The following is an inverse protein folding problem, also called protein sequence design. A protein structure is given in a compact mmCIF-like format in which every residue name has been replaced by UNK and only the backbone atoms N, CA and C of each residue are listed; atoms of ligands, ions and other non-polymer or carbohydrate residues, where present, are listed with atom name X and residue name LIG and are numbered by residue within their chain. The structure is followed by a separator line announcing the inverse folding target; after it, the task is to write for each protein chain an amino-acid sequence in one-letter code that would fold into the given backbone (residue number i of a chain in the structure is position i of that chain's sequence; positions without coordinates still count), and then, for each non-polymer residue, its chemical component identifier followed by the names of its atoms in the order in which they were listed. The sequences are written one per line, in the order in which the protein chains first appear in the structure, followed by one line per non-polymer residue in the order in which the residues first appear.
data_IF_351775279458
#
_entry.id   IF_351775279458
#
_cell.length_a   1.000
_cell.length_b   1.000
_cell.length_c   1.000
_cell.angle_alpha   90.00
_cell.angle_beta   90.00
_cell.angle_gamma   90.00
#
_symmetry.space_group_name_H-M   'P 1'
#
loop_
_entity.id
_entity.type
_entity.pdbx_description
1 polymer ?
#
# COMPACT_ATOMS: atom_id res chain seq x y z
N UNK A 1 -16.57 15.06 7.89
CA UNK A 1 -17.18 13.74 7.38
C UNK A 1 -18.45 13.76 7.84
N UNK A 2 -19.28 13.46 7.25
CA UNK A 2 -20.85 13.05 7.69
C UNK A 2 -20.62 11.80 9.09
N UNK A 3 -21.38 12.05 10.08
CA UNK A 3 -21.29 10.99 10.94
C UNK A 3 -22.04 9.52 10.54
N UNK A 4 -22.95 9.87 9.43
CA UNK A 4 -23.43 8.58 8.81
C UNK A 4 -22.43 8.12 8.17
N UNK A 5 -21.45 8.57 7.41
CA UNK A 5 -20.70 7.70 6.12
C UNK A 5 -19.64 7.54 7.29
N UNK A 6 -19.25 8.37 8.24
CA UNK A 6 -18.00 7.48 9.47
C UNK A 6 -18.21 6.11 9.95
N UNK A 7 -19.56 6.02 10.62
CA UNK A 7 -20.19 4.78 10.68
C UNK A 7 -20.01 3.63 10.49
N UNK A 8 -20.76 3.95 8.53
CA UNK A 8 -20.55 2.97 7.96
C UNK A 8 -19.27 2.48 7.18
N UNK A 9 -18.48 3.31 7.12
CA UNK A 9 -16.82 2.71 6.83
C UNK A 9 -16.43 2.21 8.36
N UNK A 10 -16.43 3.05 9.35
CA UNK A 10 -16.54 2.23 10.27
C UNK A 10 -16.86 0.33 10.59
N UNK A 11 -17.86 0.05 10.23
CA UNK A 11 -18.32 -1.27 9.97
C UNK A 11 -17.09 -1.54 8.61
N UNK A 12 -17.59 -1.11 7.54
CA UNK A 12 -16.69 -1.31 6.49
C UNK A 12 -15.25 -2.03 6.93
N UNK A 13 -14.45 -0.88 7.51
CA UNK A 13 -13.32 -1.61 7.96
C UNK A 13 -12.97 -2.51 8.97
N UNK A 14 -14.24 -3.13 9.93
CA UNK A 14 -14.31 -4.52 10.64
C UNK A 14 -14.64 -5.23 10.09
N UNK A 15 -15.38 -5.32 8.66
CA UNK A 15 -15.37 -6.53 7.94
C UNK A 15 -14.28 -6.91 7.13
N UNK A 16 -13.51 -5.94 6.83
CA UNK A 16 -12.38 -5.88 6.46
C UNK A 16 -11.19 -6.69 7.15
N UNK A 17 -11.38 -6.43 8.40
CA UNK A 17 -10.10 -6.72 9.55
C UNK A 17 -10.59 -8.03 9.59
N UNK A 18 -11.74 -8.79 9.44
CA UNK A 18 -12.08 -10.01 9.87
C UNK A 18 -11.56 -10.60 8.44
N UNK A 19 -11.95 -10.37 7.40
CA UNK A 19 -11.41 -11.02 6.20
C UNK A 19 -10.15 -10.89 6.42
N UNK A 20 -9.11 -10.26 6.60
CA UNK A 20 -8.39 -10.12 6.71
C UNK A 20 -7.24 -11.08 7.65
N UNK A 21 -8.30 -11.43 8.78
CA UNK A 21 -7.90 -12.11 9.60
C UNK A 21 -7.82 -13.71 9.01
N UNK A 22 -9.24 -14.10 8.59
CA UNK A 22 -9.46 -15.06 7.74
C UNK A 22 -8.22 -15.75 6.93
N UNK A 23 -7.17 -14.58 6.55
CA UNK A 23 -6.14 -14.61 5.27
C UNK A 23 -4.73 -15.04 6.47
N UNK A 24 -4.28 -14.99 7.51
CA UNK A 24 -3.63 -15.04 8.36
C UNK A 24 -2.66 -13.75 8.08
N UNK A 25 -3.18 -12.66 8.13
CA UNK A 25 -3.58 -11.12 8.02
C UNK A 25 -3.65 -10.19 9.21
N UNK A 26 -3.17 -9.80 9.86
CA UNK A 26 -3.28 -8.57 10.78
C UNK A 26 -4.23 -7.17 10.47
N UNK A 27 -5.36 -7.01 10.51
CA UNK A 27 -6.29 -5.90 10.12
C UNK A 27 -6.25 -4.83 11.60
N UNK A 28 -5.79 -3.51 11.16
CA UNK A 28 -6.45 -2.35 12.26
C UNK A 28 -6.81 -1.42 11.47
N UNK A 29 -7.67 -0.58 12.51
CA UNK A 29 -8.81 0.79 12.21
C UNK A 29 -8.11 1.72 12.99
N UNK A 30 -8.06 2.40 11.90
CA UNK A 30 -7.76 3.93 12.58
C UNK A 30 -8.72 4.88 11.89
N UNK A 31 -9.05 5.95 12.79
CA UNK A 31 -10.31 6.89 12.82
C UNK A 31 -9.89 7.93 11.89
N UNK A 32 -8.13 8.22 11.97
CA UNK A 32 -7.71 9.29 11.18
C UNK A 32 -6.44 8.80 10.72
N UNK A 33 -5.51 10.21 10.22
CA UNK A 33 -4.14 9.89 9.83
C UNK A 33 -3.41 9.92 11.16
N UNK A 34 -3.80 11.04 12.34
CA UNK A 34 -3.10 10.87 13.30
C UNK A 34 -2.99 9.42 13.89
N UNK A 35 -4.20 8.37 14.23
CA UNK A 35 -4.12 7.39 14.70
C UNK A 35 -3.57 6.59 13.74
N UNK A 36 -2.96 6.08 12.57
CA UNK A 36 -2.80 5.79 11.62
C UNK A 36 -1.50 5.68 11.99
N UNK A 37 -0.83 6.97 12.06
CA UNK A 37 0.48 7.50 12.42
C UNK A 37 0.85 6.34 13.35
N UNK A 38 0.38 6.69 14.74
CA UNK A 38 0.43 6.36 16.01
C UNK A 38 0.78 4.69 15.75
N UNK A 39 -0.14 3.89 15.24
CA UNK A 39 -0.30 2.41 14.82
C UNK A 39 0.92 2.53 13.80
N UNK A 40 1.40 2.71 12.61
CA UNK A 40 2.00 2.23 12.13
C UNK A 40 3.49 2.19 13.56
N UNK A 41 3.93 3.20 14.25
CA UNK A 41 4.84 3.22 14.89
C UNK A 41 4.98 2.58 15.99
N UNK A 42 3.93 2.17 16.37
CA UNK A 42 3.56 1.01 17.44
C UNK A 42 4.37 -0.82 16.24
N UNK A 43 3.79 -1.03 15.78
CA UNK A 43 4.21 -2.06 14.78
C UNK A 43 5.37 -2.32 14.36
N UNK A 44 5.62 -1.01 14.68
CA UNK A 44 7.52 -1.00 13.61
C UNK A 44 8.74 -0.68 14.99
N UNK A 45 9.50 -1.54 15.55
CA UNK A 45 10.33 -1.68 16.23
C UNK A 45 11.48 -0.43 16.24
N UNK A 46 11.90 0.00 17.46
CA UNK A 46 13.10 1.02 17.35
C UNK A 46 14.01 0.33 16.84
N UNK A 47 15.08 0.96 16.47
CA UNK A 47 15.64 0.48 15.64
C UNK A 47 16.13 -0.31 14.20
N UNK A 48 14.55 -0.36 13.72
CA UNK A 48 14.69 -0.66 12.74
C UNK A 48 15.57 -0.84 11.60
N UNK A 49 15.89 -1.67 10.58
CA UNK A 49 16.07 -1.25 8.99
C UNK A 49 14.39 -0.78 8.36
N UNK A 50 14.05 0.33 7.99
CA UNK A 50 12.73 0.37 7.40
C UNK A 50 12.97 0.98 5.83
N UNK A 51 12.24 -0.23 4.86
CA UNK A 51 12.38 0.58 3.33
C UNK A 51 10.58 1.06 2.95
N UNK A 52 10.91 1.57 2.11
CA UNK A 52 9.40 1.60 1.52
C UNK A 52 9.38 1.64 -0.20
N UNK A 53 8.38 1.08 -0.64
CA UNK A 53 7.86 1.17 -2.13
C UNK A 53 7.49 2.45 -1.88
N UNK A 54 6.87 2.87 -3.67
CA UNK A 54 6.25 4.14 -3.62
C UNK A 54 4.71 3.97 -2.86
N UNK A 55 4.59 4.53 -2.03
CA UNK A 55 3.34 4.72 -1.08
C UNK A 55 3.05 5.97 -0.12
N UNK A 56 2.08 6.75 -1.69
CA UNK A 56 1.54 8.15 -1.05
C UNK A 56 1.03 8.35 0.58
N UNK A 57 0.96 6.95 0.60
CA UNK A 57 -0.54 7.00 2.31
C UNK A 57 0.61 6.88 3.22
N UNK A 58 1.56 6.75 3.34
CA UNK A 58 2.40 6.57 4.32
C UNK A 58 3.06 8.38 4.33
N UNK A 59 3.54 8.92 3.08
CA UNK A 59 3.82 10.72 3.50
C UNK A 59 1.81 10.95 3.76
N UNK A 60 0.99 10.62 2.98
CA UNK A 60 -0.01 11.89 4.30
C UNK A 60 -0.58 11.77 5.17
N UNK A 61 0.09 10.61 6.25
CA UNK A 61 0.37 10.20 7.17
C UNK A 61 1.05 11.28 8.30
N UNK A 62 1.80 11.57 7.40
CA UNK A 62 3.09 12.03 8.08
C UNK A 62 4.02 10.63 8.97
N UNK A 63 4.18 9.69 8.99
CA UNK A 63 5.58 8.73 9.13
C UNK A 63 6.07 8.83 8.40
N UNK A 64 6.92 9.01 7.60
CA UNK A 64 7.78 9.04 6.87
C UNK A 64 9.04 10.31 7.82
N UNK A 65 8.64 11.39 7.87
CA UNK A 65 9.16 12.34 8.78
C UNK A 65 9.06 11.80 10.23
N UNK A 66 8.25 11.19 10.77
CA UNK A 66 8.46 10.72 11.91
C UNK A 66 9.21 9.50 12.03
N UNK A 67 8.97 8.61 11.20
CA UNK A 67 10.65 7.69 10.90
C UNK A 67 11.90 8.40 11.18
N UNK A 68 12.04 8.95 10.50
CA UNK A 68 13.06 9.92 10.44
C UNK A 68 13.97 10.86 11.49
N UNK A 69 12.94 11.31 12.07
CA UNK A 69 12.98 12.33 13.33
C UNK A 69 13.31 11.19 14.64
N UNK A 70 12.79 10.19 14.49
CA UNK A 70 12.84 8.98 15.37
C UNK A 70 14.34 8.18 15.30
N UNK A 71 13.95 7.17 16.01
CA UNK A 71 15.37 5.91 16.62
C UNK A 71 15.03 4.86 15.50
N UNK A 72 14.99 5.27 14.35
CA UNK A 72 14.75 4.24 12.98
C UNK A 72 15.60 4.39 12.27
N UNK A 73 16.16 3.33 11.00
CA UNK A 73 16.84 3.66 10.11
C UNK A 73 16.06 3.41 8.59
N UNK A 74 15.65 4.99 8.26
CA UNK A 74 14.72 4.58 7.06
C UNK A 74 15.45 4.86 6.23
N UNK A 75 15.64 3.80 5.14
CA UNK A 75 16.42 3.42 3.91
C UNK A 75 15.74 4.71 2.81
N UNK A 76 16.03 5.79 3.14
CA UNK A 76 15.95 6.37 1.36
C UNK A 76 16.55 6.21 0.22
N UNK A 77 15.85 5.44 -0.70
CA UNK A 77 16.31 4.51 -2.06
C UNK A 77 16.23 5.88 -3.01
N UNK A 78 16.06 6.85 -3.06
CA UNK A 78 16.12 8.05 -4.00
C UNK A 78 18.02 8.83 -3.58
N UNK A 79 18.83 8.17 -2.60
CA UNK A 79 19.95 8.59 -2.63
C UNK A 79 20.94 6.92 -2.74
N UNK A 80 20.19 5.95 -3.51
CA UNK A 80 20.83 4.97 -3.99
C UNK A 80 20.85 4.55 -5.51
N UNK A 81 21.80 3.63 -6.33
CA UNK A 81 21.14 3.33 -7.23
C UNK A 81 20.31 2.33 -7.05
N UNK A 82 19.33 1.89 -8.37
CA UNK A 82 18.33 1.33 -8.44
C UNK A 82 18.12 -0.19 -7.88
N UNK A 83 19.58 -0.81 -8.12
CA UNK A 83 19.91 -2.31 -7.71
C UNK A 83 20.20 -2.45 -6.38
N UNK A 84 21.04 -1.06 -5.69
CA UNK A 84 21.45 -1.35 -4.25
C UNK A 84 20.00 -0.70 -3.75
N UNK A 85 19.22 0.09 -3.70
CA UNK A 85 18.26 0.49 -3.14
C UNK A 85 16.83 -0.80 -3.29
N UNK A 86 17.41 -1.58 -4.13
CA UNK A 86 16.30 -2.72 -4.00
C UNK A 86 16.43 -3.95 -3.14
N UNK A 87 17.83 -4.35 -2.92
CA UNK A 87 18.75 -5.40 -2.39
C UNK A 87 18.83 -4.86 -0.77
N UNK A 88 18.46 -3.22 -0.21
CA UNK A 88 18.30 -2.69 0.95
C UNK A 88 17.27 -3.07 1.40
N UNK A 89 16.38 -2.78 0.40
CA UNK A 89 14.60 -3.03 0.47
C UNK A 89 14.08 -4.61 1.16
N UNK A 90 15.32 -5.90 0.33
CA UNK A 90 14.79 -6.86 0.74
C UNK A 90 15.45 -7.17 2.15
N UNK A 91 16.98 -6.79 2.19
CA UNK A 91 17.21 -6.60 3.74
C UNK A 91 16.78 -6.02 4.64
N UNK A 92 15.86 -4.81 4.49
CA UNK A 92 15.27 -4.50 5.70
C UNK A 92 14.16 -5.19 6.71
N UNK A 93 13.64 -4.76 7.57
CA UNK A 93 13.11 -5.49 9.04
C UNK A 93 11.84 -5.29 8.69
N UNK A 94 11.47 -3.96 8.07
CA UNK A 94 9.74 -3.32 7.82
C UNK A 94 9.83 -2.80 6.29
N UNK A 95 8.58 -3.24 5.47
CA UNK A 95 8.66 -2.79 4.00
C UNK A 95 7.10 -1.81 4.63
N UNK A 96 7.06 -0.78 3.90
CA UNK A 96 5.87 0.38 4.07
C UNK A 96 5.41 0.19 2.50
N UNK A 97 4.18 -0.21 2.77
CA UNK A 97 3.44 0.14 1.44
C UNK A 97 2.13 0.08 1.42
N UNK A 98 1.17 0.30 0.49
CA UNK A 98 0.12 -0.13 0.44
C UNK A 98 -0.98 -0.40 -0.68
N UNK A 99 -2.39 -0.16 -0.85
CA UNK A 99 -2.44 -1.54 -1.57
C UNK A 99 -2.83 -0.59 -2.70
N UNK A 100 -3.39 -0.61 -4.22
CA UNK A 100 -3.68 -0.07 -5.27
C UNK A 100 -5.63 -0.47 -5.02
N UNK A 101 -6.17 -1.95 -4.28
CA UNK A 101 -7.06 -1.61 -3.92
C UNK A 101 -7.02 -2.99 -2.77
N UNK A 102 -8.14 -3.00 -2.14
CA UNK A 102 -8.36 -4.35 -1.61
C UNK A 102 -9.92 -4.66 -1.18
N UNK A 103 -9.92 -5.87 -1.67
CA UNK A 103 -11.70 -6.49 -1.27
C UNK A 103 -12.09 -6.34 0.66
N UNK A 104 -13.44 -6.23 0.52
CA UNK A 104 -14.18 -6.22 1.84
C UNK A 104 -14.13 -7.61 2.59
N UNK A 105 -13.49 -8.82 1.45
CA UNK A 105 -12.73 -10.27 2.44
C UNK A 105 -11.30 -10.40 2.69
N UNK A 106 -10.59 -9.02 2.40
CA UNK A 106 -9.26 -9.06 2.69
C UNK A 106 -8.15 -9.50 1.44
N UNK A 107 -8.72 -9.56 0.37
CA UNK A 107 -7.71 -9.79 -0.88
C UNK A 107 -7.03 -7.97 -0.99
N UNK A 108 -6.12 -8.08 -1.16
CA UNK A 108 -5.34 -7.01 -1.81
C UNK A 108 -4.79 -7.21 -3.45
N UNK A 109 -4.88 -6.04 -3.89
CA UNK A 109 -4.64 -5.95 -5.38
C UNK A 109 -3.56 -4.80 -5.57
N UNK A 110 -2.09 -4.89 -6.10
CA UNK A 110 -1.22 -3.99 -6.14
C UNK A 110 -0.72 -4.19 -7.83
N UNK A 111 -0.60 -3.47 -8.21
CA UNK A 111 0.09 -3.29 -9.63
C UNK A 111 1.20 -2.25 -9.78
N UNK A 112 2.48 -3.08 -10.70
CA UNK A 112 3.79 -2.47 -10.79
C UNK A 112 4.66 -1.81 -11.64
N UNK A 113 4.71 -1.69 -11.68
CA UNK A 113 5.82 -1.62 -13.16
C UNK A 113 7.48 -2.38 -13.59
N UNK A 114 8.57 -1.77 -12.46
CA UNK A 114 9.59 -2.42 -12.27
C UNK A 114 9.46 -4.11 -11.11
N UNK A 115 8.19 -4.19 -10.58
CA UNK A 115 8.20 -5.03 -9.51
C UNK A 115 9.04 -5.13 -8.49
N UNK A 116 9.07 -4.12 -8.18
CA UNK A 116 10.48 -3.52 -7.61
C UNK A 116 9.40 -3.36 -5.81
N UNK A 117 7.90 -2.97 -5.67
CA UNK A 117 7.47 -2.80 -4.92
C UNK A 117 6.85 -4.17 -4.61
N UNK A 118 6.27 -4.74 -5.71
CA UNK A 118 5.33 -6.10 -5.40
C UNK A 118 6.46 -7.64 -4.88
N UNK A 119 7.58 -7.57 -5.49
CA UNK A 119 8.86 -8.40 -5.00
C UNK A 119 8.59 -8.34 -3.47
N UNK A 120 9.22 -6.88 -2.86
CA UNK A 120 9.13 -6.66 -1.36
C UNK A 120 7.76 -7.34 -0.73
N UNK A 121 6.87 -6.65 -1.15
CA UNK A 121 5.48 -7.31 -0.44
C UNK A 121 5.59 -8.46 -0.75
N UNK A 122 5.92 -9.56 -1.68
CA UNK A 122 5.51 -11.40 -1.73
C UNK A 122 6.56 -12.18 -1.05
N UNK A 123 7.73 -11.77 -1.49
CA UNK A 123 9.20 -12.19 -0.88
C UNK A 123 10.13 -11.48 -0.01
N UNK A 124 9.99 -10.37 0.10
CA UNK A 124 11.04 -9.22 0.79
C UNK A 124 11.04 -9.34 2.52
N UNK A 125 10.86 -8.32 2.80
CA UNK A 125 10.95 -7.98 4.23
C UNK A 125 9.94 -9.21 5.26
N UNK A 126 10.42 -9.62 6.62
CA UNK A 126 9.57 -10.36 7.41
C UNK A 126 8.37 -9.31 8.08
N UNK A 127 8.69 -8.29 7.95
CA UNK A 127 7.55 -7.59 8.26
C UNK A 127 6.66 -6.57 6.81
N UNK A 128 5.48 -6.32 6.56
CA UNK A 128 5.00 -5.44 5.65
C UNK A 128 3.88 -5.36 6.42
N UNK A 129 3.81 -3.16 6.41
CA UNK A 129 2.99 -2.52 6.93
C UNK A 129 2.11 -2.02 6.08
N UNK A 130 1.19 -2.04 5.98
CA UNK A 130 0.25 -1.65 4.50
C UNK A 130 -0.43 -0.43 5.55
N UNK A 131 -0.56 1.03 5.00
CA UNK A 131 -1.70 2.21 5.02
C UNK A 131 -2.49 2.19 3.79
N UNK A 132 -3.97 2.20 3.95
CA UNK A 132 -4.64 1.38 3.11
C UNK A 132 -5.98 2.67 3.67
N UNK A 133 -6.16 3.74 2.51
CA UNK A 133 -7.43 4.87 3.07
C UNK A 133 -8.77 3.74 2.41
N UNK A 134 -9.96 4.11 3.42
CA UNK A 134 -11.41 2.87 3.23
C UNK A 134 -11.56 4.04 1.38
N UNK A 135 -11.38 4.67 1.09
CA UNK A 135 -11.18 5.16 -0.06
C UNK A 135 -11.23 3.58 -1.67
N UNK A 136 -10.06 2.42 -1.01
CA UNK A 136 -9.43 1.68 -1.97
C UNK A 136 -10.08 0.18 -1.63
N UNK A 137 -11.22 0.41 -0.65
CA UNK A 137 -12.02 -1.48 -0.67
C UNK A 137 -12.64 -0.96 -1.71
N UNK A 138 -12.98 -2.40 -2.43
CA UNK A 138 -14.01 -2.97 -3.30
C UNK A 138 -14.84 -4.28 -2.83
N UNK A 139 -15.86 -4.40 -3.19
CA UNK A 139 -17.19 -5.42 -2.73
C UNK A 139 -16.14 -6.75 -3.25
N UNK A 140 -15.58 -6.69 -4.59
CA UNK A 140 -14.59 -8.26 -4.91
C UNK A 140 -13.40 -7.98 -5.40
N UNK A 141 -12.88 -8.96 -5.86
CA UNK A 141 -11.53 -9.61 -6.79
C UNK A 141 -11.89 -8.40 -8.00
N UNK A 142 -13.00 -8.63 -8.78
CA UNK A 142 -13.13 -7.84 -10.00
C UNK A 142 -13.32 -6.41 -10.11
N UNK A 143 -13.98 -6.20 -9.14
CA UNK A 143 -14.14 -4.64 -8.66
C UNK A 143 -12.75 -3.87 -8.04
N UNK A 144 -11.60 -4.88 -7.26
CA UNK A 144 -10.42 -4.21 -7.02
C UNK A 144 -9.79 -4.25 -8.07
N UNK A 145 -9.79 -5.25 -9.13
CA UNK A 145 -8.77 -5.20 -10.26
C UNK A 145 -9.32 -4.05 -11.50
N UNK A 146 -10.21 -3.71 -11.23
CA UNK A 146 -11.12 -2.44 -12.03
C UNK A 146 -10.78 -0.84 -11.51
N UNK A 147 -10.59 -1.09 -9.98
CA UNK A 147 -9.94 -0.14 -9.14
C UNK A 147 -8.60 0.67 -9.64
N UNK A 148 -8.07 -0.66 -9.67
CA UNK A 148 -6.41 -0.49 -9.42
C UNK A 148 -6.07 -0.02 -10.89
N UNK A 149 -6.84 -0.94 -11.81
CA UNK A 149 -6.30 -0.59 -13.73
C UNK A 149 -6.54 1.18 -13.82
N UNK A 150 -8.30 1.36 -13.12
CA UNK A 150 -8.99 2.71 -13.89
C UNK A 150 -8.64 3.93 -12.77
N UNK A 151 -8.32 3.56 -11.91
CA UNK A 151 -8.52 4.49 -11.11
C UNK A 151 -6.64 5.07 -10.58
N UNK A 152 -6.39 3.33 -9.64
CA UNK A 152 -5.06 3.77 -9.14
C UNK A 152 -3.60 4.06 -10.18
N UNK A 153 -3.99 3.58 -11.54
CA UNK A 153 -2.51 3.51 -12.03
C UNK A 153 -2.60 4.74 -13.21
N UNK A 154 -3.90 5.41 -13.66
CA UNK A 154 -3.87 6.37 -14.18
C UNK A 154 -3.68 7.65 -13.16
N UNK A 155 -4.19 7.84 -11.92
CA UNK A 155 -3.71 8.77 -11.17
C UNK A 155 -2.27 8.34 -10.97
N UNK A 156 -1.50 7.34 -10.71
CA UNK A 156 -0.27 7.03 -10.24
C UNK A 156 0.22 7.73 -11.98
N UNK A 157 -0.04 7.29 -13.36
CA UNK A 157 0.85 7.78 -14.13
C UNK A 157 0.71 9.34 -14.24
N UNK A 158 0.37 10.13 -13.11
CA UNK A 158 0.74 11.34 -13.64
C UNK A 158 1.41 12.00 -12.81
N UNK A 159 2.36 10.96 -12.28
CA UNK A 159 3.26 11.73 -10.89
C UNK A 159 5.14 11.37 -12.15
N UNK A 160 4.58 10.73 -13.27
CA UNK A 160 5.77 10.42 -13.87
C UNK A 160 5.92 11.20 -15.59
N UNK A 161 6.90 11.69 -15.97
CA UNK A 161 7.16 11.83 -17.39
C UNK A 161 7.08 10.46 -18.61
N UNK A 162 5.62 9.79 -19.05
CA UNK A 162 5.87 8.94 -19.62
C UNK A 162 4.68 9.18 -20.45
N UNK A 163 4.97 8.05 -21.60
CA UNK A 163 3.53 8.27 -22.62
C UNK A 163 2.51 7.18 -22.62
N UNK A 164 1.59 7.43 -21.94
CA UNK A 164 0.63 6.19 -22.03
C UNK A 164 -0.47 6.51 -22.27
N UNK A 165 -1.59 6.00 -22.74
CA UNK A 165 -3.00 6.51 -23.24
C UNK A 165 -3.70 6.96 -21.84
N UNK A 166 -3.51 6.34 -20.81
CA UNK A 166 -3.95 6.73 -19.24
C UNK A 166 -3.36 7.78 -19.00
N UNK A 167 -2.22 8.52 -18.83
CA UNK A 167 -2.16 9.91 -18.41
C UNK A 167 -2.60 11.00 -19.37
N UNK A 168 -3.25 10.80 -20.39
CA UNK A 168 -4.00 11.48 -21.48
C UNK A 168 -5.25 11.61 -21.20
N UNK A 169 -5.80 10.47 -21.07
CA UNK A 169 -7.57 10.33 -21.03
C UNK A 169 -7.91 10.09 -19.52
N UNK A 170 -6.92 9.95 -18.69
CA UNK A 170 -7.76 9.18 -17.07
C UNK A 170 -8.20 7.86 -17.10
N UNK A 171 -8.02 7.03 -18.04
CA UNK A 171 -9.07 5.70 -17.93
C UNK A 171 -7.94 4.81 -18.96
N UNK A 172 -7.67 3.78 -18.25
CA UNK A 172 -7.40 2.34 -18.97
C UNK A 172 -7.26 2.00 -19.85
N UNK A 173 -6.28 1.28 -21.08
CA UNK A 173 -6.98 1.51 -21.83
C UNK A 173 -5.70 -0.02 -22.65
N UNK A 174 -5.53 -0.78 -21.50
CA UNK A 174 -4.46 -2.16 -21.26
C UNK A 174 -3.36 -1.58 -22.64
N UNK A 175 -2.42 -0.61 -21.80
CA UNK A 175 -2.05 -0.70 -23.11
C UNK A 175 -0.23 -1.76 -22.73
N UNK A 176 -0.02 -1.56 -24.20
CA UNK A 176 1.30 -2.57 -24.22
C UNK A 176 2.63 -1.33 -24.27
N UNK A 177 2.66 -0.17 -24.23
CA UNK A 177 3.27 0.96 -24.38
C UNK A 177 4.54 0.22 -23.83
N UNK A 178 5.90 1.06 -23.95
CA UNK A 178 7.32 0.46 -23.41
C UNK A 178 7.25 1.54 -22.44
N UNK A 179 6.60 2.64 -22.16
CA UNK A 179 6.66 3.44 -21.17
C UNK A 179 5.59 2.79 -20.19
N UNK A 180 5.00 1.88 -20.38
CA UNK A 180 4.02 0.96 -19.36
C UNK A 180 4.43 1.02 -17.79
N UNK A 181 3.67 1.27 -16.82
CA UNK A 181 3.86 1.06 -15.36
C UNK A 181 3.19 0.32 -14.77
N UNK A 182 2.17 -0.99 -16.09
CA UNK A 182 1.18 -1.93 -15.24
C UNK A 182 1.78 -3.23 -15.62
N UNK A 183 3.15 -3.81 -15.32
CA UNK A 183 4.00 -4.88 -15.96
C UNK A 183 3.39 -6.26 -15.36
N UNK A 184 3.89 -5.85 -13.97
CA UNK A 184 3.00 -6.80 -13.09
C UNK A 184 1.49 -6.47 -11.59
N UNK A 185 0.58 -7.35 -11.94
CA UNK A 185 -0.10 -8.14 -10.81
C UNK A 185 -0.29 -8.58 -10.23
N UNK A 186 -0.02 -8.11 -8.64
CA UNK A 186 -0.16 -9.06 -7.65
C UNK A 186 -1.14 -8.89 -6.70
N UNK A 187 -1.63 -10.34 -6.29
CA UNK A 187 -2.87 -10.44 -5.34
C UNK A 187 -2.72 -11.28 -4.87
N UNK A 188 -2.57 -10.84 -3.44
CA UNK A 188 -2.04 -11.26 -1.84
C UNK A 188 -3.27 -11.86 -1.56
N UNK A 189 -3.57 -12.91 -1.76
CA UNK A 189 -5.11 -13.60 -1.54
C UNK A 189 -4.87 -14.39 0.47
N UNK A 190 -3.70 -14.75 0.76
CA UNK A 190 -3.31 -15.14 1.70
C UNK A 190 -1.80 -15.19 2.64
N UNK A 191 -1.65 -15.08 3.67
CA UNK A 191 0.09 -14.96 4.01
C UNK A 191 -0.08 -16.23 4.47
N UNK A 192 1.44 -16.91 4.41
CA UNK A 192 1.52 -18.50 4.64
C UNK A 192 2.20 -17.96 5.76
N UNK A 193 3.26 -16.94 6.38
CA UNK A 193 3.85 -16.78 7.65
C UNK A 193 3.37 -15.44 8.34
N UNK A 194 2.34 -16.18 9.34
CA UNK A 194 1.68 -15.12 10.54
C UNK A 194 3.22 -14.33 10.99
N UNK A 195 2.27 -12.98 11.89
CA UNK A 195 2.53 -11.79 11.70
C UNK A 195 3.61 -11.17 10.79
N UNK A 196 3.60 -11.21 9.60
CA UNK A 196 4.03 -10.89 8.11
C UNK A 196 3.55 -9.46 7.77
N UNK A 197 1.86 -10.17 7.78
CA UNK A 197 1.31 -8.79 6.58
C UNK A 197 0.19 -8.04 7.81
N UNK A 198 0.82 -6.96 7.90
CA UNK A 198 0.11 -5.64 8.55
C UNK A 198 -1.09 -4.86 7.66
N UNK A 199 -2.31 -4.34 8.07
CA UNK A 199 -3.08 -3.47 7.51
C UNK A 199 -4.01 -2.57 8.56
N UNK A 200 -3.35 -1.32 8.10
CA UNK A 200 -3.91 -0.09 8.50
C UNK A 200 -5.11 0.39 8.17
N UNK A 201 -6.27 0.11 8.01
CA UNK A 201 -7.27 0.66 7.07
C UNK A 201 -7.89 2.01 7.82
N UNK A 202 -7.84 3.00 6.91
CA UNK A 202 -7.75 4.81 7.39
C UNK A 202 -8.92 4.84 7.18
N UNK A 203 -9.74 5.76 7.87
CA UNK A 203 -10.83 6.32 7.60
C UNK A 203 -10.69 7.61 6.80
N UNK A 204 -10.38 7.54 6.43
CA UNK A 204 -9.77 9.10 5.08
C UNK A 204 -9.29 8.34 3.68
N UNK A 205 -9.61 9.38 2.86
CA UNK A 205 -8.54 9.08 1.48
C UNK A 205 -7.85 9.30 1.24
N UNK A 206 -6.63 8.36 1.53
CA UNK A 206 -5.67 8.17 0.90
C UNK A 206 -4.87 7.84 0.00
N UNK A 207 -3.91 8.64 -0.76
CA UNK A 207 -3.16 8.10 -2.01
C UNK A 207 -4.12 7.60 -3.67
N UNK A 208 -3.93 6.61 -4.31
CA UNK A 208 -4.56 6.39 -5.15
C UNK A 208 -5.15 5.17 -5.18
#
# INVERSE_FOLDING_TARGET
MDENIRKRNECLAQTVIKGLQSRNMFGYYAANKEEAKKQALELIPEGSRIAMGGCMSAHEIGLIEALEAGNYNYIDRSKLDARAGLMAAYDADVFLSSANAITSDGIMVNIDGNSNRVSCIAQGPRKVVFIVGLNKVCDDLDGAMKRARNVAAPCNAQRFDIKTPCKETGKCFDCKSPDTICCQFLITRYSRHTDRIHVILVNENLGF
#
